data_IF_972365274313
#
_entry.id   IF_972365274313
#
_cell.length_a   1.000
_cell.length_b   1.000
_cell.length_c   1.000
_cell.angle_alpha   90.00
_cell.angle_beta   90.00
_cell.angle_gamma   90.00
#
_symmetry.space_group_name_H-M   'P 1'
#
loop_
_entity.id
_entity.type
_entity.pdbx_description
1 polymer ?
#
# COMPACT_ATOMS: atom_id res chain seq x y z
N UNK A 1 43.91 -33.59 41.93
CA UNK A 1 44.47 -32.68 40.66
C UNK A 1 43.36 -32.08 39.93
N UNK A 2 43.43 -31.18 39.74
CA UNK A 2 42.92 -29.73 39.38
C UNK A 2 43.34 -29.30 37.72
N UNK A 3 43.22 -29.60 36.96
CA UNK A 3 44.00 -28.77 35.98
C UNK A 3 43.08 -28.22 35.35
N UNK A 4 42.95 -26.51 35.84
CA UNK A 4 41.96 -25.47 35.61
C UNK A 4 41.89 -25.36 34.33
N UNK A 5 41.31 -25.12 33.10
CA UNK A 5 41.17 -24.40 31.83
C UNK A 5 41.71 -23.51 31.79
N UNK A 6 42.67 -23.49 31.17
CA UNK A 6 43.36 -22.30 30.50
C UNK A 6 42.25 -21.51 29.03
N UNK A 7 42.25 -20.87 29.68
CA UNK A 7 41.33 -19.56 28.77
C UNK A 7 42.76 -18.50 27.77
N UNK A 8 43.02 -19.53 26.71
CA UNK A 8 43.50 -18.54 26.09
C UNK A 8 43.38 -16.84 25.79
N UNK A 9 44.26 -16.07 26.57
CA UNK A 9 44.27 -14.55 26.84
C UNK A 9 45.11 -14.40 25.43
N UNK A 10 44.81 -13.88 24.27
CA UNK A 10 45.65 -13.26 23.40
C UNK A 10 45.33 -11.32 23.66
N UNK A 11 46.43 -11.02 23.99
CA UNK A 11 46.43 -9.65 24.54
C UNK A 11 47.36 -8.74 23.16
N UNK A 12 47.33 -7.84 22.94
CA UNK A 12 47.76 -7.44 21.43
C UNK A 12 48.07 -5.78 21.83
N UNK A 13 49.08 -5.37 22.14
CA UNK A 13 49.49 -4.09 21.95
C UNK A 13 49.60 -3.43 20.56
N UNK A 14 49.08 -2.38 20.65
CA UNK A 14 49.82 -1.45 19.25
C UNK A 14 49.29 -0.24 19.52
N UNK A 15 50.46 0.46 18.35
CA UNK A 15 50.46 2.36 18.66
C UNK A 15 49.42 2.98 17.96
N UNK A 16 49.25 2.30 17.14
CA UNK A 16 47.82 2.93 16.25
C UNK A 16 47.05 1.65 15.43
N UNK A 17 46.29 1.39 15.87
CA UNK A 17 45.02 0.63 15.30
C UNK A 17 44.28 1.18 14.58
N UNK A 18 44.28 0.78 12.92
CA UNK A 18 43.14 1.71 11.90
C UNK A 18 42.95 0.01 11.85
N UNK A 19 41.49 -0.09 11.80
CA UNK A 19 40.30 -1.22 11.02
C UNK A 19 39.66 -0.20 10.02
N UNK A 20 40.27 -1.32 8.53
CA UNK A 20 38.98 -0.96 7.41
C UNK A 20 37.93 -1.77 7.67
N UNK A 21 36.86 -1.31 8.16
CA UNK A 21 35.07 -0.83 8.75
C UNK A 21 35.48 -1.34 7.20
N UNK A 22 35.14 -2.07 6.47
CA UNK A 22 34.96 -1.95 4.73
C UNK A 22 34.00 -1.43 4.47
N UNK A 23 34.50 -0.36 3.47
CA UNK A 23 33.30 0.96 2.88
C UNK A 23 32.51 0.56 2.37
N UNK A 24 31.85 -1.00 2.82
CA UNK A 24 30.04 -0.94 2.38
C UNK A 24 29.67 0.43 3.00
N UNK A 25 29.30 1.27 1.73
CA UNK A 25 28.09 2.13 2.12
C UNK A 25 26.53 1.29 3.42
N UNK A 26 26.04 2.01 3.66
CA UNK A 26 24.94 1.53 4.72
C UNK A 26 24.32 0.45 3.94
N UNK A 27 23.55 -0.65 4.29
CA UNK A 27 22.78 -1.13 3.38
C UNK A 27 21.49 0.20 3.20
N UNK A 28 20.98 0.13 2.02
CA UNK A 28 20.07 1.12 1.17
C UNK A 28 20.62 2.58 1.55
N UNK A 29 21.56 3.02 1.10
CA UNK A 29 22.36 4.36 1.05
C UNK A 29 21.62 4.86 -0.24
N UNK A 30 21.76 4.22 -1.23
CA UNK A 30 20.78 4.47 -2.70
C UNK A 30 19.19 4.93 -2.21
N UNK A 31 18.46 4.29 -1.51
CA UNK A 31 17.43 4.73 -1.45
C UNK A 31 17.11 5.50 -0.81
N UNK A 32 18.01 5.97 0.46
CA UNK A 32 18.33 7.06 1.44
C UNK A 32 18.41 8.38 0.87
N UNK A 33 19.60 8.46 -0.27
CA UNK A 33 19.74 9.58 -1.14
C UNK A 33 18.40 9.56 -2.11
N UNK A 34 17.85 8.69 -2.82
CA UNK A 34 16.79 8.83 -3.20
C UNK A 34 15.91 9.63 -2.73
N UNK A 35 15.54 9.60 -1.01
CA UNK A 35 14.71 10.33 -1.07
C UNK A 35 14.27 11.97 -0.55
N UNK A 36 15.78 12.08 -1.14
CA UNK A 36 16.52 13.58 -1.10
C UNK A 36 16.67 14.26 -2.54
N UNK A 37 15.91 13.70 -3.29
CA UNK A 37 15.99 14.12 -4.37
C UNK A 37 14.93 14.26 -5.18
N UNK A 38 14.74 15.60 -5.91
CA UNK A 38 13.73 16.47 -6.45
C UNK A 38 13.10 15.21 -7.28
N UNK A 39 11.86 15.71 -7.39
CA UNK A 39 10.74 14.66 -8.24
C UNK A 39 11.76 14.56 -10.15
N UNK A 40 11.59 15.47 -10.25
CA UNK A 40 12.00 16.01 -11.51
C UNK A 40 13.07 15.03 -12.07
N UNK A 41 14.25 15.18 -11.31
CA UNK A 41 15.42 13.78 -11.42
C UNK A 41 15.30 12.57 -11.09
N UNK A 42 14.47 12.19 -10.10
CA UNK A 42 13.89 11.03 -10.25
C UNK A 42 13.26 10.15 -11.38
N UNK A 43 12.52 11.80 -12.27
CA UNK A 43 12.03 10.74 -13.29
C UNK A 43 13.20 10.97 -14.30
N UNK A 44 14.13 11.59 -14.57
CA UNK A 44 15.23 11.82 -15.26
C UNK A 44 15.97 10.55 -15.53
N UNK A 45 16.19 10.18 -14.62
CA UNK A 45 17.30 8.79 -13.85
C UNK A 45 15.95 7.72 -13.09
N UNK A 46 15.64 6.47 -13.65
CA UNK A 46 14.62 5.62 -13.65
C UNK A 46 14.95 4.39 -13.13
N UNK A 47 16.48 4.89 -12.11
CA UNK A 47 17.05 3.54 -11.02
C UNK A 47 15.63 3.27 -10.40
N UNK A 48 15.95 1.91 -9.65
CA UNK A 48 14.76 0.99 -8.63
C UNK A 48 14.83 1.85 -7.79
N UNK A 49 15.89 2.62 -7.07
CA UNK A 49 15.95 3.67 -5.97
C UNK A 49 15.13 4.83 -6.35
N UNK A 50 14.95 5.57 -7.25
CA UNK A 50 14.29 6.77 -7.64
C UNK A 50 12.85 6.47 -7.83
N UNK A 51 12.76 4.66 -8.97
CA UNK A 51 11.26 4.66 -9.37
C UNK A 51 10.58 4.10 -7.75
N UNK A 52 11.04 3.29 -6.91
CA UNK A 52 10.46 3.17 -5.45
C UNK A 52 10.07 4.35 -4.72
N UNK A 53 11.01 5.42 -4.66
CA UNK A 53 10.44 7.11 -4.00
C UNK A 53 8.84 7.05 -4.50
N UNK A 54 9.37 7.61 -6.47
CA UNK A 54 8.62 7.92 -7.31
C UNK A 54 6.90 7.22 -6.70
N UNK A 55 7.30 5.95 -6.57
CA UNK A 55 6.14 5.12 -6.09
C UNK A 55 5.80 5.26 -4.90
N UNK A 56 6.38 5.74 -3.78
CA UNK A 56 5.84 6.13 -2.74
C UNK A 56 5.24 7.59 -2.56
N UNK A 57 5.51 8.37 -2.84
CA UNK A 57 5.01 10.10 -3.26
C UNK A 57 3.99 9.87 -4.14
N UNK A 58 3.89 8.94 -5.21
CA UNK A 58 2.31 8.98 -6.13
C UNK A 58 1.75 8.10 -5.70
N UNK A 59 1.71 7.16 -4.66
CA UNK A 59 1.27 6.53 -3.83
C UNK A 59 0.41 6.87 -2.69
N UNK A 60 1.01 8.25 -2.30
CA UNK A 60 0.54 8.25 -0.98
C UNK A 60 -0.61 9.72 -1.26
N UNK A 61 -0.27 10.29 -3.04
CA UNK A 61 -1.17 11.29 -3.57
C UNK A 61 -2.57 10.29 -3.96
N UNK A 62 -2.51 9.34 -4.67
CA UNK A 62 -3.41 8.44 -5.05
C UNK A 62 -4.37 7.63 -4.22
N UNK A 63 -3.21 7.32 -3.16
CA UNK A 63 -3.92 7.11 -1.31
C UNK A 63 -5.05 8.17 -0.64
N UNK A 64 -4.78 9.36 -0.99
CA UNK A 64 -5.75 10.54 -0.76
C UNK A 64 -6.93 10.75 -1.45
N UNK A 65 -6.96 10.46 -2.77
CA UNK A 65 -7.94 10.20 -3.53
C UNK A 65 -8.85 9.30 -3.01
N UNK A 66 -8.52 7.73 -3.51
CA UNK A 66 -9.23 6.64 -3.08
C UNK A 66 -9.63 7.26 -1.54
N UNK A 67 -9.66 7.49 -0.53
CA UNK A 67 -9.73 7.34 0.80
C UNK A 67 -10.91 8.47 0.73
N UNK A 68 -11.22 10.02 -0.22
CA UNK A 68 -12.08 10.48 -0.45
C UNK A 68 -13.04 9.51 -1.24
N UNK A 69 -13.32 9.17 -1.92
CA UNK A 69 -14.29 7.78 -2.61
C UNK A 69 -14.67 6.96 -1.56
N UNK A 70 -13.94 6.56 -0.93
CA UNK A 70 -14.09 5.14 0.06
C UNK A 70 -14.63 6.20 1.34
N UNK A 71 -14.18 7.59 1.77
CA UNK A 71 -15.41 7.86 2.36
C UNK A 71 -16.45 8.55 1.88
N UNK A 72 -17.03 9.04 1.20
CA UNK A 72 -18.18 8.82 0.29
C UNK A 72 -19.08 7.42 0.31
N UNK A 73 -18.39 6.77 0.14
CA UNK A 73 -19.32 5.22 0.21
C UNK A 73 -19.46 5.14 1.42
N UNK A 74 -19.10 5.28 2.46
CA UNK A 74 -18.96 4.90 4.11
C UNK A 74 -19.82 5.59 4.80
N UNK A 75 -19.43 7.12 4.49
CA UNK A 75 -20.56 8.30 4.89
C UNK A 75 -22.36 8.44 5.52
N UNK A 76 -22.81 7.74 4.17
CA UNK A 76 -24.31 7.28 4.11
C UNK A 76 -24.70 5.67 4.82
N UNK A 77 -23.73 5.08 6.01
CA UNK A 77 -24.20 3.91 6.55
C UNK A 77 -25.02 4.75 7.22
N UNK A 78 -26.40 4.23 7.64
CA UNK A 78 -27.14 4.86 8.29
C UNK A 78 -26.83 5.38 9.60
N UNK A 79 -27.52 6.48 9.79
CA UNK A 79 -26.99 7.65 10.97
C UNK A 79 -27.18 6.75 12.53
N UNK A 80 -28.35 5.86 12.41
CA UNK A 80 -28.79 5.21 13.63
C UNK A 80 -27.47 4.14 14.49
N UNK A 81 -26.62 3.45 13.68
CA UNK A 81 -25.77 2.60 13.61
C UNK A 81 -24.27 3.50 14.14
N UNK A 82 -24.03 3.11 14.93
CA UNK A 82 -22.58 3.98 16.18
C UNK A 82 -21.71 4.64 15.28
N UNK A 83 -21.67 5.63 15.07
CA UNK A 83 -20.67 6.70 14.31
C UNK A 83 -19.11 6.31 14.20
N UNK A 84 -18.73 5.40 15.63
CA UNK A 84 -17.64 4.64 15.77
C UNK A 84 -16.86 3.88 15.13
N UNK A 85 -18.26 3.24 14.64
CA UNK A 85 -17.85 1.88 13.63
C UNK A 85 -17.31 2.14 12.42
N UNK A 86 -17.41 3.29 11.77
CA UNK A 86 -16.59 3.99 10.46
C UNK A 86 -16.17 4.06 10.19
N UNK A 87 -15.92 5.20 11.67
CA UNK A 87 -14.27 5.53 12.28
C UNK A 87 -12.89 4.51 12.62
N UNK A 88 -13.20 3.44 13.40
CA UNK A 88 -12.53 2.15 13.12
C UNK A 88 -12.01 1.37 11.84
N UNK A 89 -13.25 1.57 11.08
CA UNK A 89 -13.30 0.70 9.87
C UNK A 89 -11.69 1.78 8.67
N UNK A 90 -11.98 3.24 8.74
CA UNK A 90 -11.59 4.36 7.92
C UNK A 90 -9.68 4.07 8.58
N UNK A 91 -10.08 4.22 10.10
CA UNK A 91 -8.57 4.20 10.22
C UNK A 91 -8.01 3.25 10.06
N UNK A 92 -8.59 1.53 9.99
CA UNK A 92 -7.92 0.23 10.01
C UNK A 92 -7.57 0.11 8.63
N UNK A 93 -8.64 0.70 7.52
CA UNK A 93 -8.14 0.77 6.38
C UNK A 93 -6.82 1.46 5.84
N UNK A 94 -6.97 3.03 6.59
CA UNK A 94 -5.68 3.17 6.80
C UNK A 94 -4.81 2.79 6.97
N UNK A 95 -4.59 1.95 7.72
CA UNK A 95 -3.30 1.64 8.26
C UNK A 95 -2.73 0.37 7.29
N UNK A 96 -3.58 -0.62 6.80
CA UNK A 96 -3.29 -1.69 6.08
C UNK A 96 -2.77 -0.49 4.71
N UNK A 97 -3.70 0.52 4.06
CA UNK A 97 -3.46 1.04 2.76
C UNK A 97 -1.38 1.16 3.16
N UNK A 98 -1.33 2.34 4.08
CA UNK A 98 -0.03 2.69 4.37
C UNK A 98 1.07 1.69 4.33
N UNK A 99 0.36 0.48 4.88
CA UNK A 99 1.50 -0.50 4.96
C UNK A 99 2.05 -1.22 4.16
N UNK A 100 1.14 -1.05 3.00
CA UNK A 100 0.91 -1.54 1.21
C UNK A 100 1.54 -0.58 0.73
N UNK A 101 1.40 0.23 0.60
CA UNK A 101 2.65 1.54 -0.19
C UNK A 101 3.72 1.04 0.20
N UNK A 102 4.03 0.96 1.94
CA UNK A 102 5.87 1.09 2.02
C UNK A 102 6.28 -0.67 1.74
N UNK A 103 5.41 -1.27 1.39
CA UNK A 103 5.77 -3.18 1.35
C UNK A 103 5.97 -2.84 -0.99
N UNK A 104 5.07 -1.89 -0.90
CA UNK A 104 4.87 -1.88 -2.54
C UNK A 104 6.35 -1.38 -2.92
N UNK A 105 6.90 -0.23 -1.99
CA UNK A 105 8.03 0.61 -2.25
C UNK A 105 9.36 -0.15 -1.61
N UNK A 106 9.03 -1.12 -1.07
CA UNK A 106 10.47 -2.18 -0.74
C UNK A 106 10.17 -3.23 -2.22
N UNK A 107 9.11 -3.45 -2.83
CA UNK A 107 9.15 -4.42 -3.67
C UNK A 107 9.70 -4.15 -5.06
N UNK A 108 9.72 -2.63 -5.30
CA UNK A 108 10.28 -1.75 -6.41
C UNK A 108 10.79 -1.79 -6.37
N UNK A 109 11.70 -1.07 -5.19
CA UNK A 109 13.30 -1.09 -4.57
C UNK A 109 14.17 -2.46 -5.10
N UNK A 110 13.54 -3.52 -4.30
CA UNK A 110 14.37 -4.99 -4.90
C UNK A 110 14.06 -5.61 -6.28
N UNK A 111 12.87 -4.62 -6.93
CA UNK A 111 13.00 -4.92 -8.48
C UNK A 111 11.55 -6.25 -8.58
N UNK A 112 10.94 -6.63 -7.38
CA UNK A 112 10.35 -7.93 -7.50
C UNK A 112 8.78 -7.21 -8.33
N UNK A 113 8.90 -6.18 -7.98
CA UNK A 113 7.75 -5.72 -8.77
C UNK A 113 7.86 -4.59 -9.84
N UNK A 114 7.21 -3.50 -10.69
CA UNK A 114 7.60 -2.14 -11.73
C UNK A 114 6.98 -1.62 -10.63
N UNK A 115 7.50 -0.16 -10.94
CA UNK A 115 6.44 0.80 -10.33
C UNK A 115 4.68 0.99 -11.19
N UNK A 116 4.60 0.65 -12.27
CA UNK A 116 3.53 1.09 -13.10
C UNK A 116 2.66 0.17 -12.54
N UNK A 117 2.93 -1.51 -12.59
CA UNK A 117 2.08 -2.40 -12.35
C UNK A 117 1.44 -2.30 -10.74
N UNK A 118 2.34 -1.85 -9.35
CA UNK A 118 2.43 -1.60 -8.54
C UNK A 118 1.14 -0.43 -8.52
N UNK A 119 1.27 0.55 -8.80
CA UNK A 119 0.26 1.74 -9.14
C UNK A 119 -1.05 1.55 -9.35
N UNK A 120 -1.16 1.19 -10.62
CA UNK A 120 -2.36 0.27 -11.39
C UNK A 120 -3.21 -0.85 -9.92
N UNK A 121 -2.02 -2.14 -9.67
CA UNK A 121 -2.98 -2.71 -9.00
C UNK A 121 -3.00 -2.57 -7.42
N UNK A 122 -2.29 -1.97 -7.11
CA UNK A 122 -2.86 -0.86 -5.40
C UNK A 122 -4.02 0.01 -5.77
N UNK A 123 -3.45 0.99 -6.31
CA UNK A 123 -4.58 2.11 -6.54
C UNK A 123 -5.60 1.89 -6.97
N UNK A 124 -5.26 1.66 -8.15
CA UNK A 124 -6.94 1.06 -9.31
C UNK A 124 -7.28 0.33 -9.04
N UNK A 125 -6.71 -0.84 -8.24
CA UNK A 125 -7.41 -2.29 -7.24
C UNK A 125 -8.64 -1.17 -6.33
N UNK A 126 -7.87 -0.77 -5.43
CA UNK A 126 -9.24 -0.22 -4.41
C UNK A 126 -9.93 1.05 -5.10
N UNK A 127 -9.94 1.66 -6.02
CA UNK A 127 -10.22 3.03 -6.87
C UNK A 127 -11.44 2.29 -7.33
N UNK A 128 -11.75 0.76 -8.03
CA UNK A 128 -12.45 -0.06 -8.50
C UNK A 128 -13.67 -0.71 -7.45
N UNK A 129 -12.79 -1.00 -6.21
CA UNK A 129 -13.92 -1.66 -4.97
C UNK A 129 -14.70 -0.17 -4.38
N UNK A 130 -13.95 0.57 -4.23
CA UNK A 130 -14.59 1.85 -3.65
C UNK A 130 -16.14 2.00 -4.91
N UNK A 131 -15.35 2.20 -6.32
CA UNK A 131 -16.36 2.40 -6.90
C UNK A 131 -17.54 1.89 -7.42
N UNK A 132 -17.18 0.14 -7.11
CA UNK A 132 -18.14 -0.30 -7.20
C UNK A 132 -19.02 -0.68 -6.13
N UNK A 133 -18.52 -0.72 -4.89
CA UNK A 133 -19.22 -0.18 -3.55
C UNK A 133 -20.43 0.98 -4.02
N UNK A 134 -19.84 1.81 -4.36
CA UNK A 134 -20.95 3.11 -4.57
C UNK A 134 -21.49 2.71 -5.57
N UNK A 135 -21.20 2.44 -6.63
CA UNK A 135 -22.45 1.77 -7.85
C UNK A 135 -23.58 0.82 -7.59
N UNK A 136 -22.75 -0.34 -6.70
CA UNK A 136 -23.79 -0.78 -6.13
C UNK A 136 -25.13 -0.53 -4.65
N UNK A 137 -24.36 0.41 -4.05
CA UNK A 137 -25.11 1.31 -3.25
C UNK A 137 -26.18 2.07 -3.98
N UNK A 138 -25.73 3.09 -4.70
CA UNK A 138 -26.12 3.61 -5.50
C UNK A 138 -27.40 3.24 -6.67
N UNK A 139 -27.31 1.84 -6.99
CA UNK A 139 -28.19 1.11 -7.80
C UNK A 139 -28.89 0.06 -7.40
N UNK A 140 -29.07 0.18 -5.94
CA UNK A 140 -29.75 -0.63 -4.71
C UNK A 140 -30.15 -2.04 -5.71
N UNK A 141 -29.18 -2.71 -5.80
CA UNK A 141 -28.99 -3.96 -6.73
C UNK A 141 -29.92 -5.13 -5.98
N UNK A 142 -30.56 -4.74 -5.60
CA UNK A 142 -31.21 -6.09 -5.63
C UNK A 142 -31.92 -7.38 -6.79
N UNK A 143 -31.36 -8.10 -6.46
CA UNK A 143 -31.40 -9.63 -7.08
C UNK A 143 -33.09 -9.16 -7.65
N UNK A 144 -33.80 -9.64 -6.65
CA UNK A 144 -35.23 -9.46 -6.34
C UNK A 144 -35.73 -8.09 -7.81
N UNK A 145 -35.07 -7.12 -7.97
CA UNK A 145 -35.84 -6.42 -9.11
C UNK A 145 -35.58 -6.79 -10.67
N UNK A 146 -34.30 -7.56 -11.04
CA UNK A 146 -34.57 -7.97 -12.16
C UNK A 146 -35.14 -9.47 -11.87
N UNK A 147 -35.50 -10.32 -11.23
CA UNK A 147 -36.85 -11.39 -10.81
C UNK A 147 -38.16 -10.81 -11.27
N UNK A 148 -38.49 -9.43 -10.78
CA UNK A 148 -39.91 -8.82 -10.93
C UNK A 148 -39.81 -8.15 -12.27
N UNK A 149 -39.41 -7.86 -12.99
CA UNK A 149 -38.63 -7.46 -14.08
C UNK A 149 -39.52 -8.68 -14.98
N UNK A 150 -39.12 -9.70 -14.81
CA UNK A 150 -39.45 -11.13 -15.83
C UNK A 150 -40.72 -11.29 -15.45
N UNK A 151 -41.04 -11.45 -14.36
CA UNK A 151 -42.42 -12.04 -14.09
C UNK A 151 -43.70 -10.83 -14.54
N UNK A 152 -43.30 -10.05 -14.27
CA UNK A 152 -44.63 -8.79 -14.98
C UNK A 152 -44.53 -8.81 -16.66
N UNK A 153 -43.12 -8.89 -17.37
CA UNK A 153 -43.83 -9.05 -18.86
C UNK A 153 -44.60 -10.67 -19.34
N UNK A 154 -44.40 -11.61 -18.03
CA UNK A 154 -44.83 -12.38 -18.91
C UNK A 154 -46.69 -12.50 -18.62
N UNK A 155 -47.06 -11.86 -17.48
CA UNK A 155 -48.47 -11.18 -17.37
C UNK A 155 -49.32 -10.58 -18.25
N UNK A 156 -48.68 -9.74 -19.10
CA UNK A 156 -48.53 -8.80 -19.94
C UNK A 156 -49.12 -9.81 -21.26
N UNK A 157 -49.02 -10.16 -21.56
CA UNK A 157 -49.00 -11.48 -22.86
C UNK A 157 -50.11 -12.68 -22.82
N UNK A 158 -50.57 -12.80 -21.58
CA UNK A 158 -51.89 -13.88 -21.20
C UNK A 158 -53.40 -12.64 -20.69
N UNK A 159 -53.16 -11.73 -21.21
CA UNK A 159 -54.40 -11.06 -20.94
C UNK A 159 -55.37 -10.86 -22.46
N UNK A 160 -56.48 -11.21 -22.62
CA UNK A 160 -57.06 -11.45 -24.15
C UNK A 160 -57.65 -10.30 -24.78
#
# INVERSE_FOLDING_TARGET
ESENGKATLKISDFEEYGSNTGGTAPPNSEASDAKLLAVPVLLRSPTLANLSELAWRLGLALAAVNFVVLAVALASVNPRGGRSGNLVFVVLTFLVYNNLVNLGQSWVYGGAMTFENLLLFLHGGVLLLGLLWLGKRNNNWTLRSALRKRSQSMRSRSSP
#
